data_IF_376494853903
#
_entry.id   IF_376494853903
#
_cell.length_a   1.000
_cell.length_b   1.000
_cell.length_c   1.000
_cell.angle_alpha   90.00
_cell.angle_beta   90.00
_cell.angle_gamma   90.00
#
_symmetry.space_group_name_H-M   'P 1'
#
loop_
_entity.id
_entity.type
_entity.pdbx_description
1 polymer ?
#
# COMPACT_ATOMS: atom_id res chain seq x y z
N UNK A 1 0.90 2.58 59.43
CA UNK A 1 -0.08 2.69 58.26
C UNK A 1 -0.27 3.42 57.66
N UNK A 2 0.53 4.03 57.23
CA UNK A 2 0.79 5.38 55.73
C UNK A 2 1.45 4.88 54.87
N UNK A 3 2.63 4.20 55.12
CA UNK A 3 3.30 4.21 53.63
C UNK A 3 2.88 2.85 52.75
N UNK A 4 1.99 2.05 53.45
CA UNK A 4 1.30 1.17 52.13
C UNK A 4 0.53 1.75 51.68
N UNK A 5 -0.19 2.30 51.74
CA UNK A 5 -1.26 3.51 50.51
C UNK A 5 -1.11 3.91 49.38
N UNK A 6 0.18 4.36 49.61
CA UNK A 6 1.21 4.99 48.37
C UNK A 6 1.55 4.13 47.29
N UNK A 7 1.82 3.17 47.44
CA UNK A 7 2.46 2.07 46.71
C UNK A 7 1.28 1.76 46.14
N UNK A 8 -0.13 1.40 46.70
CA UNK A 8 -0.78 0.69 46.21
C UNK A 8 -1.92 1.61 44.80
N UNK A 9 -1.34 2.95 44.55
CA UNK A 9 -1.87 4.03 43.34
C UNK A 9 -1.88 4.00 42.45
N UNK A 10 -0.31 3.86 42.54
CA UNK A 10 0.44 3.98 41.42
C UNK A 10 1.19 3.21 40.24
N UNK A 11 0.58 1.79 40.61
CA UNK A 11 0.44 0.37 40.04
C UNK A 11 -0.80 0.30 39.23
N UNK A 12 -1.63 0.98 39.27
CA UNK A 12 -2.97 1.47 38.49
C UNK A 12 -3.11 2.50 37.25
N UNK A 13 -2.09 3.06 37.50
CA UNK A 13 -1.81 4.08 36.03
C UNK A 13 -0.56 3.42 35.28
N UNK A 14 -0.49 2.42 34.89
CA UNK A 14 -0.47 2.10 33.57
C UNK A 14 -0.92 2.90 32.20
N UNK A 15 -0.31 3.87 31.86
CA UNK A 15 -1.03 4.24 30.53
C UNK A 15 -1.46 3.14 29.78
N UNK A 16 -2.78 2.98 29.67
CA UNK A 16 -3.13 2.33 28.63
C UNK A 16 -2.89 3.33 27.53
N UNK A 17 -1.29 2.96 26.67
CA UNK A 17 -1.27 3.22 25.07
C UNK A 17 -2.15 2.66 24.22
N UNK A 18 -2.93 3.41 23.84
CA UNK A 18 -3.73 3.42 23.50
C UNK A 18 -3.23 3.61 21.67
N UNK A 19 -2.83 2.31 21.18
CA UNK A 19 -2.20 1.94 19.95
C UNK A 19 -3.11 2.53 18.93
N UNK A 20 -2.52 4.37 18.96
CA UNK A 20 -3.70 5.07 18.43
C UNK A 20 -3.04 4.57 16.33
N UNK A 21 -4.06 3.80 16.18
CA UNK A 21 -4.46 3.61 14.45
C UNK A 21 -4.06 4.72 13.72
N UNK A 22 -3.50 5.49 13.69
CA UNK A 22 -2.78 6.94 13.03
C UNK A 22 -3.72 6.47 11.38
N UNK A 23 -4.73 7.79 11.54
CA UNK A 23 -5.23 7.99 10.84
C UNK A 23 -4.48 8.25 9.47
N UNK A 24 -5.36 6.94 8.40
CA UNK A 24 -4.13 7.00 6.75
C UNK A 24 -5.02 8.49 6.32
N UNK A 25 -3.84 9.33 5.99
CA UNK A 25 -4.57 10.35 5.07
C UNK A 25 -5.05 9.41 3.77
N UNK A 26 -6.14 10.32 3.43
CA UNK A 26 -7.17 9.97 2.45
C UNK A 26 -6.55 10.40 0.95
N UNK A 27 -5.06 11.27 0.99
CA UNK A 27 -4.73 11.35 -0.46
C UNK A 27 -3.65 10.54 -0.94
N UNK A 28 -3.09 9.34 -0.25
CA UNK A 28 -2.36 8.52 -0.96
C UNK A 28 -2.54 7.42 -1.91
N UNK A 29 -2.02 7.79 -2.79
CA UNK A 29 -2.20 6.95 -4.15
C UNK A 29 -1.81 5.76 -3.65
N UNK A 30 -2.47 4.79 -4.27
CA UNK A 30 -1.49 3.65 -4.24
C UNK A 30 -1.02 2.70 -5.37
N UNK A 31 0.30 2.38 -5.43
CA UNK A 31 0.65 2.21 -6.64
C UNK A 31 0.57 0.04 -6.18
N UNK A 32 0.51 -0.27 -6.99
CA UNK A 32 0.51 -2.39 -7.05
C UNK A 32 0.89 -2.23 -8.64
N UNK A 33 1.64 -3.08 -8.70
CA UNK A 33 2.65 -3.67 -9.60
C UNK A 33 2.57 -5.09 -10.07
N UNK A 34 2.28 -5.84 -10.81
CA UNK A 34 2.62 -7.09 -11.12
C UNK A 34 3.12 -7.37 -12.96
N UNK A 35 3.62 -8.47 -12.93
CA UNK A 35 4.57 -9.04 -14.04
C UNK A 35 3.60 -9.54 -15.18
N UNK A 36 4.25 -9.45 -16.24
CA UNK A 36 3.32 -10.93 -17.25
C UNK A 36 3.06 -12.21 -16.53
N UNK A 37 1.81 -12.26 -16.77
CA UNK A 37 1.27 -14.18 -16.41
C UNK A 37 0.91 -14.07 -14.58
N UNK A 38 1.44 -12.16 -14.05
CA UNK A 38 1.01 -12.64 -12.30
C UNK A 38 -0.42 -11.77 -12.39
N UNK A 39 -1.11 -12.05 -11.67
CA UNK A 39 -2.39 -11.52 -11.35
C UNK A 39 -2.12 -10.00 -10.71
N UNK A 40 -3.05 -9.41 -10.86
CA UNK A 40 -2.85 -7.78 -9.76
C UNK A 40 -4.17 -7.94 -9.16
N UNK A 41 -3.94 -7.44 -7.80
CA UNK A 41 -4.89 -7.14 -6.38
C UNK A 41 -5.02 -6.25 -6.06
N UNK A 42 -6.34 -5.41 -5.83
CA UNK A 42 -5.97 -3.79 -5.33
C UNK A 42 -7.02 -3.98 -4.34
N UNK A 43 -6.54 -3.65 -3.17
CA UNK A 43 -7.39 -3.35 -1.93
C UNK A 43 -7.49 -1.99 -1.14
N UNK A 44 -8.18 -1.59 -1.27
CA UNK A 44 -8.45 -0.23 0.04
C UNK A 44 -9.00 -0.76 1.06
N UNK A 45 -8.95 0.08 2.41
CA UNK A 45 -8.92 0.05 3.62
C UNK A 45 -10.47 0.22 3.87
N UNK A 46 -10.91 -0.76 4.54
CA UNK A 46 -12.82 -0.07 5.14
C UNK A 46 -13.72 -0.06 4.12
N UNK A 47 -14.29 1.05 3.94
CA UNK A 47 -15.52 1.18 2.42
C UNK A 47 -14.82 2.15 1.34
N UNK A 48 -13.87 2.21 1.52
CA UNK A 48 -13.27 3.12 0.35
C UNK A 48 -13.66 2.13 -0.59
N UNK A 49 -13.73 2.75 -2.49
CA UNK A 49 -13.94 2.32 -3.91
C UNK A 49 -12.48 2.67 -3.83
N UNK A 50 -11.93 2.13 -5.28
CA UNK A 50 -11.08 1.57 -5.87
C UNK A 50 -11.14 3.00 -7.56
N UNK A 51 -10.13 3.50 -6.74
CA UNK A 51 -10.32 4.48 -8.20
C UNK A 51 -8.73 4.53 -8.60
N UNK A 52 -9.15 4.49 -10.06
CA UNK A 52 -8.09 4.31 -11.39
C UNK A 52 -7.24 5.57 -11.60
N UNK A 53 -6.15 6.14 -10.88
CA UNK A 53 -5.35 7.56 -11.46
C UNK A 53 -4.86 7.15 -12.98
N UNK A 54 -4.14 6.11 -12.81
CA UNK A 54 -3.08 5.84 -14.09
C UNK A 54 -3.25 4.57 -13.90
N UNK A 55 -3.08 3.63 -14.93
CA UNK A 55 -2.75 2.44 -15.50
C UNK A 55 -1.71 2.04 -16.90
N UNK A 56 -0.67 1.49 -16.58
CA UNK A 56 -0.23 0.93 -18.27
C UNK A 56 0.48 0.01 -17.87
N UNK A 57 -0.02 -0.61 -19.30
CA UNK A 57 0.13 -2.20 -19.51
C UNK A 57 2.06 -2.26 -20.55
N UNK A 58 2.62 -2.18 -20.09
CA UNK A 58 3.94 -2.66 -20.27
C UNK A 58 5.05 -2.28 -19.84
N UNK A 59 6.29 -1.83 -20.25
CA UNK A 59 7.63 -1.74 -19.30
C UNK A 59 8.24 -0.61 -19.35
N UNK A 60 8.42 0.67 -18.60
CA UNK A 60 9.00 1.79 -18.36
C UNK A 60 10.47 1.87 -17.76
N UNK A 61 10.58 0.56 -17.33
CA UNK A 61 12.08 0.49 -15.97
C UNK A 61 12.40 -1.23 -16.83
N UNK A 62 14.08 -1.33 -16.44
CA UNK A 62 14.54 -2.42 -16.94
C UNK A 62 14.93 -2.80 -15.94
N UNK A 63 14.77 -2.62 -14.42
CA UNK A 63 14.67 -3.32 -13.21
C UNK A 63 13.57 -4.03 -13.07
N UNK A 64 12.30 -3.71 -13.46
CA UNK A 64 11.30 -4.25 -13.05
C UNK A 64 10.57 -5.49 -13.56
N UNK A 65 10.43 -6.53 -12.83
CA UNK A 65 10.04 -8.06 -13.81
C UNK A 65 11.26 -8.40 -14.45
N UNK A 66 12.54 -8.99 -13.68
CA UNK A 66 13.20 -10.13 -14.28
C UNK A 66 13.12 -11.00 -15.04
N UNK A 67 13.77 -10.55 -16.36
CA UNK A 67 13.52 -11.98 -17.26
C UNK A 67 14.54 -11.74 -18.65
N UNK A 68 14.44 -11.92 -20.24
CA UNK A 68 15.54 -12.27 -20.65
C UNK A 68 16.21 -10.63 -21.45
N UNK A 69 17.16 -10.77 -20.93
CA UNK A 69 17.85 -9.19 -21.43
C UNK A 69 17.57 -8.68 -22.52
N UNK A 70 16.59 -8.96 -23.51
CA UNK A 70 16.93 -8.63 -25.08
C UNK A 70 14.83 -7.82 -24.59
N UNK A 71 14.37 -8.58 -23.97
CA UNK A 71 12.64 -7.98 -23.76
C UNK A 71 13.03 -6.93 -22.67
N UNK A 72 13.98 -6.89 -21.76
CA UNK A 72 14.60 -6.00 -21.19
C UNK A 72 14.85 -4.40 -21.83
N UNK A 73 15.62 -4.47 -22.58
CA UNK A 73 16.00 -3.35 -23.72
C UNK A 73 14.83 -1.97 -23.81
N UNK A 74 13.50 -2.78 -24.24
CA UNK A 74 12.87 -2.19 -24.39
C UNK A 74 11.95 -1.15 -23.22
N UNK A 75 11.90 0.03 -22.88
CA UNK A 75 11.53 0.47 -21.59
C UNK A 75 10.70 1.54 -21.86
N UNK A 76 10.29 1.72 -23.20
CA UNK A 76 9.31 2.57 -23.90
C UNK A 76 8.24 1.70 -24.41
N UNK A 77 7.76 0.94 -23.41
CA UNK A 77 6.62 -0.17 -23.99
C UNK A 77 5.58 0.97 -23.11
N UNK A 78 4.40 1.31 -23.72
CA UNK A 78 3.26 1.67 -23.44
C UNK A 78 2.12 1.14 -24.07
N UNK A 79 0.67 1.22 -23.32
CA UNK A 79 -0.41 0.88 -23.60
C UNK A 79 -1.51 1.96 -23.56
N UNK A 80 -1.75 2.95 -23.65
CA UNK A 80 -2.13 3.99 -23.11
C UNK A 80 -3.80 3.01 -23.06
N UNK A 81 -4.66 2.39 -23.40
CA UNK A 81 -5.84 1.66 -23.17
C UNK A 81 -5.75 0.83 -22.01
N UNK A 82 -4.97 0.58 -21.40
CA UNK A 82 -4.73 0.14 -19.94
C UNK A 82 -5.78 0.55 -18.69
N UNK A 83 -5.20 1.87 -18.96
CA UNK A 83 -6.61 2.72 -17.94
C UNK A 83 -7.61 2.38 -18.02
N UNK A 84 -7.96 2.94 -19.36
CA UNK A 84 -9.62 2.00 -19.81
C UNK A 84 -9.73 0.67 -19.27
N UNK A 85 -9.29 -0.02 -19.34
CA UNK A 85 -9.80 -1.64 -18.93
C UNK A 85 -9.28 -1.76 -17.51
N UNK A 86 -8.94 -0.67 -16.79
CA UNK A 86 -8.38 -0.80 -15.24
C UNK A 86 -10.06 -0.80 -14.82
N UNK A 87 -10.15 0.75 -15.25
CA UNK A 87 -11.24 1.67 -14.93
C UNK A 87 -13.01 1.32 -15.53
N UNK A 88 -12.80 0.23 -15.94
CA UNK A 88 -14.40 -0.48 -16.08
C UNK A 88 -14.62 -1.37 -15.08
#
# INVERSE_FOLDING_TARGET
MWIGCLLFVATLCAPFTTDARAPIPMAVVRRELSCESYPIDLRCPGTDVIMIESANYGRTDDKICDSDPVQMENTRCYLPDAYKIMSL
#
